data_IF_913283544128
#
_entry.id   IF_913283544128
#
_cell.length_a   1.000
_cell.length_b   1.000
_cell.length_c   1.000
_cell.angle_alpha   90.00
_cell.angle_beta   90.00
_cell.angle_gamma   90.00
#
_symmetry.space_group_name_H-M   'P 1'
#
loop_
_entity.id
_entity.type
_entity.pdbx_description
1 polymer ?
#
# COMPACT_ATOMS: atom_id res chain seq x y z
N UNK A 1 36.31 -3.38 16.33
CA UNK A 1 35.66 -4.46 17.09
C UNK A 1 34.36 -4.20 17.18
N UNK A 2 33.33 -4.19 16.41
CA UNK A 2 32.25 -3.73 16.99
C UNK A 2 31.68 -4.62 18.71
N UNK A 3 31.34 -3.93 19.31
CA UNK A 3 30.63 -4.77 20.19
C UNK A 3 29.48 -5.63 20.20
N UNK A 4 29.46 -6.97 20.85
CA UNK A 4 28.08 -7.56 20.69
C UNK A 4 26.66 -6.66 21.07
N UNK A 5 26.85 -5.78 21.53
CA UNK A 5 25.77 -4.76 22.11
C UNK A 5 24.88 -4.03 21.14
N UNK A 6 26.17 -3.47 20.11
CA UNK A 6 25.36 -2.40 19.40
C UNK A 6 24.74 -3.15 18.05
N UNK A 7 25.81 -4.68 17.83
CA UNK A 7 24.66 -5.57 17.11
C UNK A 7 23.15 -5.86 17.36
N UNK A 8 22.96 -5.85 19.12
CA UNK A 8 21.61 -6.07 19.48
C UNK A 8 20.91 -4.91 19.46
N UNK A 9 21.77 -3.78 19.83
CA UNK A 9 20.81 -2.32 19.96
C UNK A 9 20.39 -2.19 18.03
N UNK A 10 21.52 -2.55 17.41
CA UNK A 10 21.01 -1.97 15.78
C UNK A 10 19.79 -2.94 15.28
N UNK A 11 19.90 -4.46 15.85
CA UNK A 11 18.51 -5.23 15.55
C UNK A 11 17.55 -4.61 16.45
N UNK A 12 17.10 -3.95 17.74
CA UNK A 12 15.78 -3.89 18.35
C UNK A 12 15.43 -2.16 17.37
N UNK A 13 16.27 -1.16 17.21
CA UNK A 13 15.65 -0.10 16.20
C UNK A 13 15.16 -0.09 15.08
N UNK A 14 16.12 -1.65 14.59
CA UNK A 14 15.51 -1.46 13.02
C UNK A 14 14.19 -2.07 12.55
N UNK A 15 13.62 -3.15 13.71
CA UNK A 15 12.08 -3.52 13.45
C UNK A 15 10.94 -2.69 13.81
N UNK A 16 11.19 -1.92 14.90
CA UNK A 16 10.55 -0.72 15.42
C UNK A 16 10.01 0.01 14.11
N UNK A 17 11.11 0.86 13.38
CA UNK A 17 11.22 1.50 12.27
C UNK A 17 10.61 1.28 11.44
N UNK A 18 10.58 -0.02 11.22
CA UNK A 18 10.30 -0.93 10.30
C UNK A 18 8.41 -1.08 9.84
N UNK A 19 7.96 -1.34 10.91
CA UNK A 19 6.73 -1.41 11.15
C UNK A 19 5.67 -0.17 11.22
N UNK A 20 6.74 1.16 11.39
CA UNK A 20 6.19 2.01 11.17
C UNK A 20 5.69 2.51 9.54
N UNK A 21 6.31 1.93 9.12
CA UNK A 21 6.70 2.42 7.75
C UNK A 21 5.40 1.70 6.53
N UNK A 22 4.69 0.72 7.08
CA UNK A 22 3.51 -0.17 6.69
C UNK A 22 2.33 0.79 7.33
N UNK A 23 2.28 1.16 8.73
CA UNK A 23 1.69 1.84 8.67
C UNK A 23 1.04 3.41 8.38
N UNK A 24 2.33 3.82 8.43
CA UNK A 24 2.55 5.20 7.36
C UNK A 24 2.21 5.13 5.83
N UNK A 25 2.69 3.85 5.29
CA UNK A 25 2.16 3.61 3.94
C UNK A 25 0.21 3.48 3.54
N UNK A 26 -0.16 2.85 4.62
CA UNK A 26 -1.44 2.52 4.55
C UNK A 26 -1.74 4.18 5.19
N UNK A 27 -1.83 4.49 6.09
CA UNK A 27 -2.35 5.90 6.62
C UNK A 27 -2.28 7.13 5.09
N UNK A 28 -0.76 6.73 4.05
CA UNK A 28 -1.13 8.28 2.94
C UNK A 28 -1.40 7.49 2.09
N UNK A 29 -1.42 5.99 1.58
CA UNK A 29 -2.28 5.34 0.36
C UNK A 29 -3.56 5.69 0.47
N UNK A 30 -4.19 5.39 1.92
CA UNK A 30 -5.21 5.10 2.05
C UNK A 30 -6.63 6.53 2.31
N UNK A 31 -5.60 7.70 2.54
CA UNK A 31 -6.24 9.22 2.22
C UNK A 31 -5.66 9.56 1.14
N UNK A 32 -4.73 9.09 0.05
CA UNK A 32 -4.93 9.82 -1.16
C UNK A 32 -6.27 9.13 -2.28
N UNK A 33 -6.31 8.13 -1.63
CA UNK A 33 -7.39 7.40 -2.00
C UNK A 33 -8.93 7.93 -1.38
N UNK A 34 -8.78 8.32 -0.23
CA UNK A 34 -9.75 8.76 0.16
C UNK A 34 -10.51 9.99 -0.37
N UNK A 35 -9.59 10.68 -0.27
CA UNK A 35 -9.35 12.88 -1.13
C UNK A 35 -9.24 11.96 -2.54
N UNK A 36 -9.39 11.04 -3.64
CA UNK A 36 -9.72 11.19 -4.73
C UNK A 36 -11.07 10.54 -4.98
N UNK A 37 -11.52 9.95 -4.12
CA UNK A 37 -13.00 9.80 -3.57
C UNK A 37 -13.94 10.87 -3.49
N UNK A 38 -13.21 11.49 -2.62
CA UNK A 38 -14.04 12.78 -1.83
C UNK A 38 -14.23 13.89 -3.57
N UNK A 39 -13.49 13.61 -4.15
CA UNK A 39 -13.48 14.65 -5.32
C UNK A 39 -14.16 13.99 -6.34
N UNK A 40 -14.81 12.74 -6.32
CA UNK A 40 -15.77 12.35 -7.51
C UNK A 40 -17.14 11.90 -6.75
N UNK A 41 -17.77 13.15 -7.08
CA UNK A 41 -19.30 13.06 -6.23
C UNK A 41 -19.92 11.25 -7.25
N UNK A 42 -20.35 10.91 -6.31
CA UNK A 42 -21.63 9.42 -6.40
C UNK A 42 -22.80 9.73 -6.94
N UNK A 43 -22.78 9.58 -8.76
CA UNK A 43 -23.85 9.51 -9.09
C UNK A 43 -23.20 10.21 -10.94
N UNK A 44 -22.44 11.14 -11.13
CA UNK A 44 -22.12 12.10 -12.31
C UNK A 44 -21.42 10.68 -13.06
N UNK A 45 -21.79 10.29 -14.37
CA UNK A 45 -20.90 10.03 -15.59
C UNK A 45 -19.53 10.33 -15.67
N UNK A 46 -19.04 9.45 -16.41
CA UNK A 46 -17.47 9.66 -16.72
C UNK A 46 -17.03 10.93 -17.32
N UNK A 47 -16.71 12.46 -16.90
CA UNK A 47 -16.50 13.02 -17.61
C UNK A 47 -17.33 14.12 -17.06
N UNK A 48 -18.41 14.88 -15.99
CA UNK A 48 -18.64 15.65 -15.62
C UNK A 48 -17.75 15.88 -14.26
N UNK A 49 -16.58 15.55 -13.55
CA UNK A 49 -16.29 16.14 -12.74
C UNK A 49 -15.21 17.29 -13.18
N UNK A 50 -15.21 18.05 -14.29
CA UNK A 50 -14.11 19.17 -14.94
C UNK A 50 -15.30 20.05 -15.63
N UNK A 51 -16.57 19.73 -15.29
CA UNK A 51 -17.40 20.90 -15.37
C UNK A 51 -16.91 21.95 -14.63
N UNK A 52 -17.37 23.13 -15.47
CA UNK A 52 -17.10 24.49 -14.87
C UNK A 52 -18.27 25.00 -13.76
N UNK A 53 -18.88 24.12 -12.85
CA UNK A 53 -19.47 24.48 -12.02
C UNK A 53 -18.47 25.00 -10.60
N UNK A 54 -18.93 26.16 -9.90
CA UNK A 54 -18.76 26.30 -8.27
C UNK A 54 -17.92 25.07 -7.59
N UNK A 55 -18.74 24.19 -8.08
CA UNK A 55 -18.48 22.52 -6.82
C UNK A 55 -16.89 21.88 -7.06
N UNK A 56 -16.77 22.25 -8.41
CA UNK A 56 -14.72 21.41 -8.99
C UNK A 56 -14.33 22.13 -8.36
N UNK A 57 -14.10 24.02 -8.18
CA UNK A 57 -12.50 23.78 -7.33
C UNK A 57 -12.14 23.19 -6.35
N UNK A 58 -13.34 22.73 -4.76
CA UNK A 58 -13.02 22.23 -3.98
C UNK A 58 -12.19 20.48 -4.45
N UNK A 59 -12.77 20.15 -5.73
CA UNK A 59 -12.47 18.34 -5.80
C UNK A 59 -10.55 18.70 -6.49
N UNK A 60 -10.68 19.70 -7.40
CA UNK A 60 -9.24 19.72 -7.94
C UNK A 60 -8.18 19.96 -7.03
N UNK A 61 -8.41 20.83 -5.74
CA UNK A 61 -7.66 20.66 -4.60
C UNK A 61 -7.30 19.18 -3.60
N UNK A 62 -8.09 19.04 -3.72
CA UNK A 62 -8.06 17.85 -2.49
C UNK A 62 -7.55 16.45 -3.72
N UNK A 63 -7.55 16.50 -5.06
CA UNK A 63 -6.99 15.67 -5.95
C UNK A 63 -5.14 15.87 -6.34
N UNK A 64 -5.25 17.18 -5.78
CA UNK A 64 -3.49 17.41 -6.53
C UNK A 64 -3.18 17.30 -4.48
N UNK A 65 -3.83 17.60 -3.50
CA UNK A 65 -3.31 16.84 -2.61
C UNK A 65 -2.43 15.04 -2.63
N UNK A 66 -3.88 14.24 -2.65
CA UNK A 66 -3.89 13.11 -3.51
C UNK A 66 -2.65 12.84 -4.60
N UNK A 67 -2.35 13.39 -5.48
CA UNK A 67 -1.11 13.31 -6.42
C UNK A 67 0.22 13.72 -5.83
N UNK A 68 0.18 14.80 -4.96
CA UNK A 68 1.49 14.96 -4.33
C UNK A 68 1.69 13.69 -2.91
N UNK A 69 0.89 13.16 -2.32
CA UNK A 69 0.90 12.25 -1.02
C UNK A 69 1.35 10.88 -1.80
N UNK A 70 1.17 10.47 -2.77
CA UNK A 70 1.53 9.42 -3.81
C UNK A 70 2.97 8.88 -3.70
N UNK A 71 3.74 9.40 -4.27
CA UNK A 71 5.11 9.20 -4.26
C UNK A 71 5.36 9.11 -2.93
N UNK A 72 5.10 9.76 -1.52
CA UNK A 72 5.72 9.43 -0.09
C UNK A 72 5.14 8.39 -0.21
N UNK A 73 3.70 8.10 0.01
CA UNK A 73 3.14 6.39 0.10
C UNK A 73 3.82 5.32 -0.43
N UNK A 74 4.44 5.41 -2.03
CA UNK A 74 5.33 4.45 -2.32
C UNK A 74 6.42 4.11 -2.03
N UNK A 75 7.16 4.98 -1.28
CA UNK A 75 8.45 5.48 -0.69
C UNK A 75 8.14 4.32 1.34
N UNK A 76 7.19 4.88 1.22
CA UNK A 76 6.82 3.96 2.32
C UNK A 76 6.01 2.67 2.57
N UNK A 77 5.49 2.88 1.36
CA UNK A 77 5.52 0.50 0.80
C UNK A 77 6.98 0.12 0.54
N UNK A 78 8.22 0.45 -0.05
CA UNK A 78 9.41 0.37 -0.33
C UNK A 78 9.79 -0.05 1.43
N UNK A 79 9.93 0.68 1.75
CA UNK A 79 10.49 0.37 2.92
C UNK A 79 9.36 -0.58 3.99
N UNK A 80 7.92 -1.16 3.92
CA UNK A 80 7.48 -1.95 4.14
C UNK A 80 7.66 -3.42 3.26
N UNK A 81 8.17 -2.92 2.18
CA UNK A 81 8.19 -4.26 1.46
C UNK A 81 9.80 -4.79 2.09
N UNK A 82 10.55 -4.21 1.96
CA UNK A 82 11.88 -4.15 2.47
C UNK A 82 11.81 -5.21 3.98
N UNK A 83 10.80 -4.93 4.75
CA UNK A 83 10.80 -5.35 5.99
C UNK A 83 9.83 -6.57 6.27
N UNK A 84 9.07 -6.59 5.88
CA UNK A 84 8.23 -7.58 5.16
C UNK A 84 9.15 -8.92 5.47
N UNK A 85 9.79 -8.90 3.68
CA UNK A 85 11.00 -9.60 3.01
C UNK A 85 12.08 -10.13 4.13
N UNK A 86 12.63 -9.12 4.75
CA UNK A 86 13.42 -9.51 5.91
C UNK A 86 13.32 -10.40 7.23
N UNK A 87 11.83 -9.94 7.47
CA UNK A 87 11.13 -11.26 8.34
C UNK A 87 10.54 -12.14 8.21
N UNK A 88 10.58 -12.59 6.36
CA UNK A 88 10.61 -13.95 5.98
C UNK A 88 12.23 -14.91 6.06
N UNK A 89 13.14 -14.56 5.86
CA UNK A 89 14.34 -15.27 6.34
C UNK A 89 14.83 -16.04 5.53
N UNK A 90 15.73 -17.12 5.71
CA UNK A 90 15.94 -17.93 4.52
C UNK A 90 15.23 -19.54 4.71
N UNK A 91 13.96 -19.05 5.02
CA UNK A 91 13.18 -20.06 5.10
C UNK A 91 12.23 -20.17 3.95
N UNK A 92 12.39 -19.67 2.94
CA UNK A 92 11.20 -19.22 1.93
C UNK A 92 11.50 -20.28 0.61
N UNK A 93 10.78 -20.66 0.38
CA UNK A 93 10.83 -21.16 -1.46
C UNK A 93 10.96 -19.51 -2.25
N UNK A 94 12.37 -19.65 -3.58
CA UNK A 94 12.93 -18.77 -3.65
C UNK A 94 11.49 -18.27 -5.06
N UNK A 95 10.59 -19.35 -5.37
CA UNK A 95 9.61 -19.21 -6.07
C UNK A 95 8.76 -17.94 -5.26
N UNK A 96 7.96 -18.09 -4.14
CA UNK A 96 7.25 -17.49 -3.48
C UNK A 96 7.81 -16.26 -3.16
N UNK A 97 8.93 -15.81 -2.82
CA UNK A 97 9.91 -14.08 -2.67
C UNK A 97 10.51 -13.60 -3.93
N UNK A 98 10.11 -14.30 -5.25
CA UNK A 98 10.16 -13.62 -6.66
C UNK A 98 8.92 -12.94 -6.61
N UNK A 99 8.05 -13.89 -6.35
CA UNK A 99 6.63 -13.25 -6.55
C UNK A 99 5.94 -12.52 -5.49
N UNK A 100 6.29 -12.45 -4.60
CA UNK A 100 5.94 -11.47 -4.13
C UNK A 100 6.54 -10.01 -3.84
N UNK A 101 7.72 -10.27 -4.27
CA UNK A 101 8.62 -8.97 -4.47
C UNK A 101 7.95 -8.53 -6.37
N UNK A 102 7.73 -9.31 -6.94
CA UNK A 102 7.82 -8.91 -8.51
C UNK A 102 6.21 -8.06 -8.36
N UNK A 103 5.21 -9.58 -7.70
CA UNK A 103 4.06 -8.74 -7.28
C UNK A 103 3.75 -7.17 -6.94
N UNK A 104 4.44 -7.18 -5.85
CA UNK A 104 4.52 -5.86 -4.93
C UNK A 104 4.83 -4.48 -5.38
N UNK A 105 6.06 -5.14 -6.65
CA UNK A 105 6.68 -3.85 -6.93
C UNK A 105 5.86 -3.33 -8.76
N UNK A 106 5.48 -4.14 -9.37
CA UNK A 106 4.48 -3.82 -10.06
C UNK A 106 2.93 -3.18 -9.45
N UNK A 107 2.56 -3.86 -8.23
CA UNK A 107 1.42 -3.41 -7.91
C UNK A 107 2.06 -1.36 -7.82
N UNK A 108 2.83 -1.13 -6.96
CA UNK A 108 3.23 0.34 -6.77
C UNK A 108 3.76 0.67 -8.09
N UNK A 109 4.11 0.32 -9.19
CA UNK A 109 4.58 0.46 -10.74
C UNK A 109 3.46 1.58 -11.34
N UNK A 110 2.37 0.19 -11.19
CA UNK A 110 0.81 0.68 -11.80
C UNK A 110 0.43 1.26 -11.76
N UNK A 111 0.08 2.08 -9.91
CA UNK A 111 0.05 2.72 -9.02
C UNK A 111 0.71 4.74 -9.38
N UNK A 112 1.96 4.28 -9.68
CA UNK A 112 2.47 5.72 -9.73
C UNK A 112 2.71 5.77 -11.54
N UNK A 113 2.30 4.99 -12.26
CA UNK A 113 1.84 5.27 -13.41
C UNK A 113 0.41 6.09 -13.66
N UNK A 114 -0.63 4.94 -13.18
CA UNK A 114 -2.03 6.03 -12.77
C UNK A 114 -2.08 7.34 -12.01
N UNK A 115 -1.37 7.59 -10.99
CA UNK A 115 -0.93 8.73 -10.62
C UNK A 115 -0.30 9.92 -11.70
N UNK A 116 0.12 9.55 -12.31
CA UNK A 116 1.18 10.50 -13.36
C UNK A 116 0.07 10.72 -14.15
N UNK A 117 -0.56 9.97 -14.64
CA UNK A 117 -1.69 10.15 -15.90
C UNK A 117 -2.81 10.99 -14.72
N UNK A 118 -3.35 10.87 -14.15
CA UNK A 118 -4.17 11.64 -13.14
C UNK A 118 -3.47 13.34 -12.92
N UNK A 119 -2.27 13.07 -12.55
CA UNK A 119 -1.28 14.74 -12.78
C UNK A 119 -1.60 15.25 -13.72
N UNK A 120 -1.22 14.50 -14.57
CA UNK A 120 -1.30 14.64 -16.22
C UNK A 120 -2.32 15.22 -16.94
N UNK A 121 -3.35 14.87 -16.22
CA UNK A 121 -4.91 15.41 -16.84
C UNK A 121 -5.11 16.40 -16.20
N UNK A 122 -4.74 17.03 -14.80
CA UNK A 122 -5.40 18.14 -13.95
C UNK A 122 -4.27 19.08 -14.40
N UNK A 123 -2.92 18.77 -14.94
CA UNK A 123 -1.98 20.00 -15.47
C UNK A 123 -2.56 20.07 -17.09
N UNK A 124 -3.33 19.44 -17.63
CA UNK A 124 -3.83 19.54 -19.05
C UNK A 124 -5.03 20.61 -19.05
N UNK A 125 -6.01 20.31 -18.09
CA UNK A 125 -7.16 21.14 -17.39
C UNK A 125 -6.84 22.84 -17.27
N UNK A 126 -5.68 23.33 -16.78
CA UNK A 126 -5.25 24.18 -15.93
C UNK A 126 -4.21 25.10 -17.70
N UNK A 127 -4.15 24.25 -18.43
CA UNK A 127 -3.48 24.77 -20.01
C UNK A 127 -4.21 25.07 -20.97
N UNK A 128 -5.13 24.27 -21.19
CA UNK A 128 -6.42 23.95 -22.25
C UNK A 128 -7.49 24.42 -22.03
N UNK A 129 -7.79 25.95 -22.26
CA UNK A 129 -9.24 26.28 -22.44
C UNK A 129 -10.37 25.31 -22.31
N UNK A 130 -11.53 25.60 -21.84
CA UNK A 130 -12.93 24.55 -22.29
C UNK A 130 -13.04 23.94 -23.73
N UNK A 131 -13.02 22.82 -23.93
CA UNK A 131 -13.50 21.73 -24.90
C UNK A 131 -12.65 21.30 -25.88
N UNK A 132 -11.99 21.96 -25.79
CA UNK A 132 -10.30 21.06 -26.71
C UNK A 132 -9.70 19.97 -27.02
N UNK A 133 -10.16 19.29 -25.83
CA UNK A 133 -9.58 17.47 -26.18
C UNK A 133 -10.07 16.83 -25.38
N UNK A 134 -11.77 16.28 -25.75
CA UNK A 134 -12.28 15.54 -24.86
C UNK A 134 -11.99 13.93 -25.06
N UNK A 135 -11.45 13.52 -26.19
CA UNK A 135 -11.18 12.33 -26.27
C UNK A 135 -9.63 11.93 -25.66
N UNK A 136 -8.87 12.85 -25.24
CA UNK A 136 -7.69 12.48 -24.46
C UNK A 136 -7.60 12.89 -23.37
N UNK A 137 -8.74 13.65 -22.62
CA UNK A 137 -8.94 12.92 -21.45
C UNK A 137 -10.06 11.85 -21.15
N UNK A 138 -11.08 11.70 -21.92
CA UNK A 138 -11.59 10.26 -22.21
C UNK A 138 -10.75 9.33 -22.05
N UNK A 139 -9.31 8.85 -22.79
CA UNK A 139 -8.20 7.81 -23.04
C UNK A 139 -7.74 7.65 -21.54
N UNK A 140 -7.03 9.13 -21.30
CA UNK A 140 -6.60 9.44 -19.94
C UNK A 140 -7.02 8.40 -18.73
N UNK A 141 -8.18 9.09 -18.78
CA UNK A 141 -9.41 8.27 -17.56
C UNK A 141 -9.74 6.79 -17.36
N UNK A 142 -9.77 6.03 -18.86
CA UNK A 142 -9.69 4.94 -19.38
C UNK A 142 -8.33 4.42 -18.71
N UNK A 143 -7.32 5.00 -19.18
CA UNK A 143 -6.06 4.30 -18.78
C UNK A 143 -5.95 4.71 -16.94
N UNK A 144 -6.06 5.55 -16.35
CA UNK A 144 -5.74 5.26 -14.86
C UNK A 144 -6.85 4.53 -14.40
N UNK A 145 -8.15 3.99 -14.67
CA UNK A 145 -8.94 3.21 -14.38
C UNK A 145 -8.49 1.85 -14.60
N UNK A 146 -7.78 1.40 -15.90
CA UNK A 146 -7.23 0.00 -16.28
C UNK A 146 -5.91 0.29 -15.59
N UNK A 147 -5.15 0.92 -15.30
CA UNK A 147 -3.85 0.80 -14.50
C UNK A 147 -4.07 0.62 -12.86
N UNK A 148 -5.10 1.68 -12.26
CA UNK A 148 -5.55 1.14 -10.99
C UNK A 148 -6.56 0.19 -10.47
N UNK A 149 -7.63 -0.04 -11.00
CA UNK A 149 -8.84 -0.85 -10.73
C UNK A 149 -8.15 -2.30 -11.51
N UNK A 150 -7.81 -2.28 -12.34
CA UNK A 150 -7.53 -3.62 -12.72
C UNK A 150 -6.27 -4.41 -12.76
N UNK A 151 -5.34 -3.58 -13.31
CA UNK A 151 -4.06 -4.34 -13.11
C UNK A 151 -3.08 -4.09 -11.71
N UNK A 152 -3.28 -2.58 -11.27
CA UNK A 152 -2.77 -2.86 -9.92
C UNK A 152 -3.64 -3.85 -8.81
N UNK A 153 -4.81 -3.71 -8.53
CA UNK A 153 -5.07 -4.57 -7.49
C UNK A 153 -5.18 -5.75 -7.96
N UNK A 154 -5.02 -6.39 -9.20
CA UNK A 154 -4.81 -8.38 -9.51
C UNK A 154 -3.53 -8.17 -9.01
N UNK A 155 -2.23 -7.38 -9.14
CA UNK A 155 -0.71 -7.57 -8.33
C UNK A 155 -1.04 -7.52 -7.30
N UNK A 156 -1.55 -6.60 -6.45
CA UNK A 156 -1.87 -6.36 -4.84
C UNK A 156 -2.54 -7.46 -4.50
N UNK A 157 -3.38 -8.18 -5.16
CA UNK A 157 -3.79 -9.64 -4.37
C UNK A 157 -2.71 -10.80 -4.83
N UNK A 158 -2.29 -10.79 -5.98
CA UNK A 158 -0.72 -11.50 -5.59
C UNK A 158 -0.33 -11.63 -4.73
N UNK A 159 0.34 -10.34 -4.47
CA UNK A 159 1.23 -9.91 -3.50
C UNK A 159 0.77 -10.24 -1.97
N UNK A 160 -0.51 -10.01 -1.94
CA UNK A 160 -1.15 -10.92 -0.68
C UNK A 160 -1.94 -12.31 -0.28
N UNK A 161 -1.67 -12.80 -1.76
CA UNK A 161 -1.43 -14.33 -1.61
C UNK A 161 -0.41 -15.05 -1.46
N UNK A 162 0.68 -14.74 -2.25
CA UNK A 162 1.92 -14.65 -1.86
C UNK A 162 2.34 -14.64 -0.51
N UNK A 163 2.49 -13.45 0.23
CA UNK A 163 2.38 -13.72 1.71
C UNK A 163 1.95 -14.43 2.76
N UNK A 164 0.66 -14.63 2.47
CA UNK A 164 -0.38 -15.81 3.20
C UNK A 164 0.14 -17.16 2.89
N UNK A 165 0.66 -17.53 1.71
CA UNK A 165 1.22 -18.65 1.70
C UNK A 165 2.48 -18.90 2.48
N UNK A 166 2.95 -17.80 2.05
CA UNK A 166 4.57 -17.77 2.77
C UNK A 166 4.38 -17.88 4.70
N UNK A 167 3.21 -17.24 5.60
CA UNK A 167 3.22 -17.33 6.76
C UNK A 167 2.53 -18.29 7.03
N UNK A 168 1.91 -19.14 6.47
CA UNK A 168 1.48 -20.65 6.51
C UNK A 168 2.38 -21.67 6.47
N UNK A 169 3.52 -21.62 5.48
CA UNK A 169 4.60 -22.11 5.62
C UNK A 169 5.63 -22.08 6.66
N UNK A 170 5.89 -20.64 7.09
CA UNK A 170 6.89 -20.35 7.95
C UNK A 170 5.95 -20.06 9.35
N UNK A 171 5.26 -20.60 9.62
CA UNK A 171 4.14 -20.52 10.72
C UNK A 171 4.39 -19.44 11.61
N UNK A 172 4.70 -18.15 11.01
CA UNK A 172 5.17 -16.69 11.94
C UNK A 172 3.64 -16.03 12.06
N UNK A 173 3.10 -16.26 11.54
CA UNK A 173 1.52 -15.62 11.98
C UNK A 173 0.73 -16.09 12.49
N UNK A 174 -0.38 -15.74 12.60
CA UNK A 174 -1.99 -16.49 13.83
C UNK A 174 -3.10 -17.31 12.14
N UNK A 175 -2.94 -18.46 12.45
CA UNK A 175 -4.12 -19.37 11.14
C UNK A 175 -5.42 -18.33 10.28
N UNK A 176 -5.65 -17.49 11.71
CA UNK A 176 -7.05 -16.89 11.34
C UNK A 176 -6.41 -15.18 10.21
N UNK A 177 -5.09 -15.09 10.74
CA UNK A 177 -4.67 -13.92 9.79
C UNK A 177 -4.60 -14.18 8.25
N UNK A 178 -3.81 -15.70 8.14
CA UNK A 178 -3.48 -16.16 6.82
C UNK A 178 -4.78 -16.48 5.87
N UNK A 179 -5.95 -17.23 6.58
CA UNK A 179 -7.10 -17.30 6.28
C UNK A 179 -7.85 -16.29 5.81
N UNK A 180 -7.87 -14.44 6.77
CA UNK A 180 -8.60 -13.59 5.92
C UNK A 180 -7.46 -12.70 5.21
N UNK A 181 -6.40 -13.09 5.02
CA UNK A 181 -5.08 -12.41 3.78
C UNK A 181 -6.07 -13.41 2.77
N UNK A 182 -5.72 -14.49 2.26
CA UNK A 182 -6.81 -15.24 1.04
C UNK A 182 -7.96 -14.99 1.18
N UNK A 183 -8.97 -14.91 1.89
CA UNK A 183 -10.44 -14.32 1.64
C UNK A 183 -10.25 -13.06 0.82
N UNK A 184 -10.13 -11.94 1.53
CA UNK A 184 -9.13 -10.80 0.90
C UNK A 184 -8.88 -10.48 -0.07
N UNK A 185 -7.84 -11.59 -0.31
CA UNK A 185 -7.31 -11.02 -1.47
C UNK A 185 -7.81 -12.22 -2.80
N UNK A 186 -8.46 -13.18 -2.46
CA UNK A 186 -9.67 -13.11 -3.57
C UNK A 186 -10.63 -12.58 -3.70
N UNK A 187 -11.58 -11.98 -2.88
CA UNK A 187 -12.16 -10.98 -3.14
C UNK A 187 -11.47 -9.79 -3.73
N UNK A 188 -10.45 -9.32 -3.69
CA UNK A 188 -10.13 -8.52 -4.18
C UNK A 188 -9.94 -8.53 -5.96
N UNK A 189 -9.53 -10.14 -6.12
CA UNK A 189 -9.24 -10.24 -7.29
C UNK A 189 -10.16 -10.63 -8.30
N UNK A 190 -11.52 -11.38 -7.55
CA UNK A 190 -12.93 -11.10 -8.52
C UNK A 190 -13.80 -10.15 -8.83
N UNK A 191 -13.51 -9.27 -7.52
CA UNK A 191 -14.17 -7.94 -7.26
C UNK A 191 -13.88 -7.07 -7.90
N UNK A 192 -12.75 -7.11 -8.08
CA UNK A 192 -11.88 -5.58 -8.18
C UNK A 192 -12.68 -4.40 -9.97
N UNK A 193 -13.72 -5.63 -10.80
CA UNK A 193 -13.96 -5.07 -11.53
C UNK A 193 -15.51 -4.52 -11.90
N UNK A 194 -16.02 -5.21 -10.18
CA UNK A 194 -17.38 -5.05 -9.71
C UNK A 194 -17.42 -3.96 -8.59
N UNK A 195 -16.67 -3.64 -7.85
CA UNK A 195 -16.87 -2.81 -6.53
C UNK A 195 -16.07 -1.73 -6.52
N UNK A 196 -16.11 -0.74 -6.61
CA UNK A 196 -15.63 0.45 -6.34
C UNK A 196 -14.34 0.53 -4.89
N UNK A 197 -14.99 0.03 -3.93
CA UNK A 197 -14.37 -0.17 -2.38
C UNK A 197 -13.47 -0.82 -2.28
N UNK A 198 -12.99 -2.33 -3.16
CA UNK A 198 -12.19 -3.00 -3.31
C UNK A 198 -10.75 -2.31 -2.97
N UNK A 199 -10.61 -1.20 -3.63
CA UNK A 199 -9.46 -0.71 -3.72
C UNK A 199 -8.77 0.28 -1.85
N UNK A 200 -10.05 0.07 -1.44
CA UNK A 200 -9.63 0.42 -0.14
C UNK A 200 -9.28 -0.58 0.99
N UNK A 201 -9.83 -2.21 0.75
CA UNK A 201 -9.35 -3.03 1.43
C UNK A 201 -8.22 -3.39 1.93
N UNK A 202 -7.14 -3.01 0.26
CA UNK A 202 -5.66 -2.98 0.63
C UNK A 202 -4.68 -2.11 1.80
N UNK A 203 -5.23 -1.31 1.63
CA UNK A 203 -4.68 -0.56 2.88
C UNK A 203 -5.16 -0.68 3.97
N UNK A 204 -6.05 -0.82 4.37
CA UNK A 204 -6.66 -1.74 5.45
C UNK A 204 -6.48 -2.84 5.71
N UNK A 205 -5.81 -3.83 5.04
CA UNK A 205 -5.21 -5.01 5.46
C UNK A 205 -3.95 -4.56 5.96
N UNK A 206 -3.07 -4.18 4.70
CA UNK A 206 -2.16 -3.54 5.06
C UNK A 206 -1.93 -2.67 6.77
N UNK A 207 -2.56 -1.71 6.44
CA UNK A 207 -2.67 -1.18 8.32
C UNK A 207 -2.70 -2.49 9.19
N UNK A 208 -3.45 -3.42 9.31
CA UNK A 208 -4.18 -4.88 10.07
C UNK A 208 -2.66 -5.12 10.12
N UNK A 209 -2.06 -5.94 9.16
CA UNK A 209 -0.77 -6.35 9.37
C UNK A 209 0.31 -5.62 9.82
N UNK A 210 0.33 -4.10 9.86
CA UNK A 210 1.37 -3.39 10.30
C UNK A 210 1.64 -3.32 11.60
N UNK A 211 0.32 -3.28 12.36
CA UNK A 211 -0.32 -3.07 13.53
C UNK A 211 -0.01 -4.31 14.01
N UNK A 212 0.03 -5.44 14.00
CA UNK A 212 -0.05 -6.61 14.43
C UNK A 212 1.15 -7.24 14.64
N UNK A 213 2.56 -7.00 13.44
CA UNK A 213 4.09 -6.67 13.68
C UNK A 213 4.65 -5.70 14.57
N UNK A 214 3.45 -4.37 14.55
CA UNK A 214 4.25 -3.98 15.92
C UNK A 214 3.49 -4.36 16.83
N UNK A 215 2.62 -4.72 17.33
CA UNK A 215 2.13 -5.45 18.59
C UNK A 215 3.34 -6.86 19.26
N UNK A 216 3.36 -7.72 17.99
CA UNK A 216 4.34 -8.69 17.81
C UNK A 216 5.47 -8.45 18.89
N UNK A 217 6.30 -6.93 17.65
CA UNK A 217 7.64 -6.67 18.20
C UNK A 217 7.86 -6.08 19.19
N UNK A 218 6.36 -5.76 20.02
CA UNK A 218 6.30 -5.16 21.25
C UNK A 218 6.40 -5.62 22.33
N UNK A 219 5.91 -7.12 22.31
CA UNK A 219 5.92 -8.07 23.21
C UNK A 219 6.89 -8.95 23.41
N UNK A 220 7.95 -9.22 22.40
CA UNK A 220 8.72 -9.51 22.47
C UNK A 220 9.98 -8.77 23.71
N UNK A 221 9.92 -8.07 24.81
CA UNK A 221 10.36 -7.92 25.49
C UNK A 221 10.34 -8.42 27.10
N UNK A 222 10.77 -9.32 26.60
CA UNK A 222 10.91 -10.79 28.15
C UNK A 222 11.60 -10.61 28.70
N UNK A 223 11.27 -10.23 30.08
CA UNK A 223 11.96 -9.49 31.14
C UNK A 223 13.35 -9.78 31.80
N UNK A 224 14.09 -8.88 32.37
CA UNK A 224 15.34 -9.37 33.00
C UNK A 224 15.45 -10.17 33.46
N UNK A 225 16.16 -11.40 33.51
CA UNK A 225 16.82 -12.49 34.48
C UNK A 225 17.27 -11.64 34.94
N UNK A 226 17.43 -11.63 36.64
CA UNK A 226 18.20 -10.76 37.49
C UNK A 226 18.92 -12.10 37.82
N UNK A 227 20.64 -10.99 38.32
CA UNK A 227 21.21 -11.93 38.94
C UNK A 227 22.22 -13.05 39.38
N UNK A 228 23.56 -12.88 39.18
CA UNK A 228 24.02 -13.23 40.34
C UNK A 228 24.69 -12.70 41.09
N UNK A 229 24.83 -12.49 42.01
CA UNK A 229 25.76 -11.67 43.24
C UNK A 229 26.84 -11.67 43.22
N UNK A 230 28.06 -11.36 43.65
CA UNK A 230 29.43 -12.02 43.17
C UNK A 230 29.74 -13.31 44.06
N UNK A 231 30.84 -14.09 43.56
CA UNK A 231 31.77 -14.85 44.23
C UNK A 231 33.34 -14.69 44.45
N UNK A 232 34.06 -14.14 45.22
CA UNK A 232 35.35 -13.84 45.40
C UNK A 232 36.21 -13.86 44.51
#
# INVERSE_FOLDING_TARGET
MTHPADRHLRRLSTPRAAAFAGVLFALLFGTALVLIRLSLPDGDAPGSQWSPDPVAHGSTHLLRIAVVLMPFSGIAFLWFLGVVRDGLGTLEDKFFSTVFLGSGLLFLAMIFASTAVGAGLIATAEFAGDGTRTEVTAFGHALLMALSNTYALRMGAVFMMSLATIWLRTRLMPTWLVVTTYLVSVCVLVASDVSRWMTIAFPIWVLVVSLLLLVRSGVIDLPDSERSPGTA
#
